data_IF_197304439083
#
_entry.id   IF_197304439083
#
_cell.length_a   1.000
_cell.length_b   1.000
_cell.length_c   1.000
_cell.angle_alpha   90.00
_cell.angle_beta   90.00
_cell.angle_gamma   90.00
#
_symmetry.space_group_name_H-M   'P 1'
#
loop_
_entity.id
_entity.type
_entity.pdbx_description
1 polymer ?
#
# COMPACT_ATOMS: atom_id res chain seq x y z
N UNK A 1 -0.31 11.02 20.49
CA UNK A 1 0.17 10.29 19.29
C UNK A 1 -1.04 9.11 19.08
N UNK A 2 -0.71 9.01 17.59
CA UNK A 2 -1.01 7.61 17.39
C UNK A 2 -0.81 6.29 17.46
N UNK A 3 -1.13 5.13 18.35
CA UNK A 3 -0.48 4.04 18.20
C UNK A 3 -0.41 2.84 17.33
N UNK A 4 0.08 2.46 15.67
CA UNK A 4 0.02 1.96 15.13
C UNK A 4 0.53 0.54 14.85
N UNK A 5 -0.10 -0.17 14.39
CA UNK A 5 0.04 -2.01 14.23
C UNK A 5 -0.22 -2.09 12.93
N UNK A 6 0.63 -2.65 12.31
CA UNK A 6 0.64 -3.24 11.00
C UNK A 6 1.37 -4.51 11.09
N UNK A 7 -0.16 -5.02 10.01
CA UNK A 7 0.35 -6.67 10.30
C UNK A 7 -0.05 -6.81 9.07
N UNK A 8 0.85 -8.61 8.50
CA UNK A 8 0.26 -8.68 7.43
C UNK A 8 0.62 -10.35 7.60
N UNK A 9 -0.17 -11.31 6.20
CA UNK A 9 0.01 -12.83 6.31
C UNK A 9 1.87 -13.18 6.84
N UNK A 10 2.30 -12.54 6.75
CA UNK A 10 3.93 -12.95 6.56
C UNK A 10 4.31 -12.73 7.82
N UNK A 11 3.67 -11.99 8.89
CA UNK A 11 3.64 -11.61 10.22
C UNK A 11 3.23 -10.11 10.50
N UNK A 12 3.30 -9.35 11.66
CA UNK A 12 3.66 -8.36 12.02
C UNK A 12 4.42 -7.38 12.05
N UNK A 13 4.34 -6.40 10.76
CA UNK A 13 5.68 -5.46 10.22
C UNK A 13 5.93 -4.38 11.47
N UNK A 14 5.08 -3.40 11.53
CA UNK A 14 5.18 -3.06 12.73
C UNK A 14 4.42 -2.80 14.14
N UNK A 15 4.49 -2.81 15.63
CA UNK A 15 4.40 -2.75 16.78
C UNK A 15 4.01 -2.05 17.38
N UNK A 16 3.12 -1.11 17.74
CA UNK A 16 2.63 -0.18 18.79
C UNK A 16 3.33 0.81 18.61
N UNK A 17 3.50 1.40 17.53
CA UNK A 17 4.35 2.39 16.92
C UNK A 17 3.62 3.76 17.52
N UNK A 18 4.28 4.96 17.77
CA UNK A 18 4.10 6.16 18.22
C UNK A 18 4.24 6.83 17.11
N UNK A 19 3.31 7.60 16.54
CA UNK A 19 2.73 8.18 15.62
C UNK A 19 1.91 9.07 15.22
N UNK A 20 2.64 10.74 14.51
CA UNK A 20 2.38 11.94 14.72
C UNK A 20 1.10 11.75 13.39
N UNK A 21 1.33 11.43 12.50
CA UNK A 21 0.56 11.76 11.21
C UNK A 21 0.51 10.53 10.54
N UNK A 22 -0.30 9.39 10.42
CA UNK A 22 -0.12 8.37 9.47
C UNK A 22 -1.03 8.94 7.94
N UNK A 23 0.02 8.43 7.27
CA UNK A 23 -0.97 8.39 5.54
C UNK A 23 -0.80 7.37 4.97
N UNK A 24 -2.14 7.16 4.27
CA UNK A 24 -2.67 5.89 4.43
C UNK A 24 -3.01 5.89 2.85
N UNK A 25 -2.71 5.46 1.46
CA UNK A 25 -3.81 5.39 0.65
C UNK A 25 -5.16 4.56 0.68
N UNK A 26 -6.47 5.31 0.27
CA UNK A 26 -7.24 5.15 0.23
C UNK A 26 -7.97 5.06 -1.35
N UNK A 27 -8.86 4.06 -1.43
CA UNK A 27 -9.79 4.07 -2.49
C UNK A 27 -10.00 5.59 -2.99
N UNK A 28 -10.41 6.82 -1.99
CA UNK A 28 -10.58 8.37 -2.49
C UNK A 28 -9.29 8.77 -2.59
N UNK A 29 -8.18 8.60 -2.70
CA UNK A 29 -7.22 9.09 -2.75
C UNK A 29 -6.24 9.08 -1.17
N UNK A 30 -5.40 9.81 -0.90
CA UNK A 30 -4.35 10.10 0.23
C UNK A 30 -5.09 10.35 1.45
N UNK A 31 -5.21 9.69 2.71
CA UNK A 31 -5.92 9.89 3.47
C UNK A 31 -4.87 9.90 4.57
N UNK A 32 -5.06 11.15 5.51
CA UNK A 32 -4.33 11.79 6.84
C UNK A 32 -5.00 11.25 7.64
N UNK A 33 -4.27 10.70 9.07
CA UNK A 33 -5.08 10.14 10.12
C UNK A 33 -3.82 10.73 11.05
N UNK A 34 -4.66 11.77 11.92
CA UNK A 34 -3.88 12.50 13.07
C UNK A 34 -4.58 11.97 14.56
N UNK A 35 -3.99 12.16 15.88
CA UNK A 35 -4.51 11.81 16.67
C UNK A 35 -6.08 12.63 16.93
N UNK A 36 -6.99 12.24 17.59
CA UNK A 36 -8.03 12.59 17.52
C UNK A 36 -9.52 12.12 16.67
N UNK A 37 -8.67 11.55 15.47
CA UNK A 37 -9.63 11.33 14.74
C UNK A 37 -10.66 10.07 14.78
N UNK A 38 -12.06 10.66 14.23
CA UNK A 38 -13.11 9.87 14.75
C UNK A 38 -12.68 7.81 14.07
N UNK A 39 -13.84 7.24 14.34
CA UNK A 39 -13.54 5.81 14.44
C UNK A 39 -13.91 5.45 12.84
N UNK A 40 -12.96 5.14 11.93
CA UNK A 40 -13.66 4.24 10.93
C UNK A 40 -12.85 3.34 10.40
N UNK A 41 -13.46 2.33 9.90
CA UNK A 41 -13.46 1.20 8.97
C UNK A 41 -12.62 1.17 7.41
N UNK A 42 -11.88 1.47 7.06
CA UNK A 42 -11.60 1.92 5.66
C UNK A 42 -10.55 0.70 4.57
N UNK A 43 -10.67 0.72 3.51
CA UNK A 43 -9.88 -0.05 2.42
C UNK A 43 -8.90 0.42 2.21
N UNK A 44 -7.87 0.03 2.41
CA UNK A 44 -6.45 0.39 1.68
C UNK A 44 -6.31 0.04 0.61
N UNK A 45 -5.88 1.35 -0.22
CA UNK A 45 -5.74 0.98 -1.85
C UNK A 45 -4.04 0.62 -1.82
N UNK A 46 -3.98 0.70 -3.55
CA UNK A 46 -2.09 0.44 -3.21
C UNK A 46 -1.60 1.92 -3.36
N UNK A 47 -0.60 2.32 -2.71
CA UNK A 47 0.05 3.15 -3.05
C UNK A 47 1.04 3.60 -1.24
N UNK A 48 1.61 4.72 -1.29
CA UNK A 48 2.31 4.55 -0.07
C UNK A 48 1.72 5.26 1.15
N UNK A 49 2.31 4.38 2.28
CA UNK A 49 1.37 4.25 3.76
C UNK A 49 2.89 5.18 4.22
N UNK A 50 3.05 6.19 4.56
CA UNK A 50 4.07 7.32 5.54
C UNK A 50 3.57 6.94 7.24
N UNK A 51 4.58 7.12 7.93
CA UNK A 51 5.06 7.35 9.69
C UNK A 51 5.49 8.48 9.78
N UNK A 52 5.28 9.32 9.94
CA UNK A 52 5.74 10.91 10.33
C UNK A 52 6.75 11.12 8.82
N UNK A 53 6.51 10.82 7.60
CA UNK A 53 7.16 11.37 6.98
C UNK A 53 8.72 10.96 7.07
N UNK A 54 8.87 10.06 7.94
CA UNK A 54 10.15 9.20 8.16
C UNK A 54 10.68 7.70 7.60
N UNK A 55 9.38 7.16 7.39
CA UNK A 55 9.12 5.64 6.82
C UNK A 55 8.56 5.65 6.50
N UNK A 56 8.18 5.13 4.91
CA UNK A 56 7.37 4.57 4.05
C UNK A 56 7.22 3.60 3.58
N UNK A 57 6.34 2.46 3.60
CA UNK A 57 5.86 1.38 2.88
C UNK A 57 4.83 1.92 1.65
N UNK A 58 5.53 0.28 0.58
CA UNK A 58 4.10 0.06 -0.60
C UNK A 58 3.34 -0.74 0.03
N UNK A 59 1.78 -0.51 -0.03
CA UNK A 59 0.52 -1.30 0.59
C UNK A 59 0.26 -1.04 -0.91
N UNK A 60 -0.59 -2.62 -1.35
CA UNK A 60 -1.10 -3.22 -2.36
C UNK A 60 -2.14 -3.26 -1.98
N UNK A 61 -2.63 -3.65 -0.81
CA UNK A 61 -4.10 -4.02 -0.43
C UNK A 61 -4.26 -4.14 0.72
N UNK A 62 -5.45 -3.58 1.41
CA UNK A 62 -5.30 -3.99 2.78
C UNK A 62 -6.86 -3.15 3.75
N UNK A 63 -6.90 -3.47 4.66
CA UNK A 63 -7.99 -2.80 5.70
C UNK A 63 -7.25 -1.81 7.21
N UNK A 64 -7.73 -0.91 6.94
CA UNK A 64 -7.77 -0.23 7.93
C UNK A 64 -9.16 0.34 9.26
N UNK A 65 -8.69 0.03 10.59
CA UNK A 65 -9.39 0.21 11.53
C UNK A 65 -9.00 1.36 12.46
N UNK A 66 -9.37 2.54 12.59
CA UNK A 66 -9.09 3.34 13.33
C UNK A 66 -10.13 3.46 14.56
N UNK A 67 -9.55 3.34 15.74
CA UNK A 67 -10.63 3.36 16.82
C UNK A 67 -10.01 4.59 18.32
N UNK A 68 -11.01 4.81 19.17
CA UNK A 68 -10.80 5.78 20.12
C UNK A 68 -10.02 6.91 19.92
N UNK A 69 -9.31 7.13 19.20
CA UNK A 69 -9.55 8.72 18.43
C UNK A 69 -7.41 8.49 18.40
N UNK A 70 -6.75 7.17 18.59
CA UNK A 70 -5.51 6.86 18.67
C UNK A 70 -4.77 5.31 18.44
N UNK A 71 -5.89 4.79 18.37
CA UNK A 71 -5.49 3.30 17.70
C UNK A 71 -5.55 2.85 16.21
N UNK A 72 -4.30 2.54 15.71
CA UNK A 72 -4.71 2.36 14.36
C UNK A 72 -4.13 1.26 14.46
N UNK A 73 -4.89 0.14 13.53
CA UNK A 73 -4.36 -0.95 13.03
C UNK A 73 -4.46 -1.47 11.24
N UNK A 74 -3.68 -2.05 10.97
CA UNK A 74 -3.38 -1.84 9.33
C UNK A 74 -3.34 -3.49 9.11
N UNK A 75 -4.17 -4.27 8.29
CA UNK A 75 -3.96 -5.27 7.96
C UNK A 75 -3.47 -5.52 6.28
N UNK A 76 -2.48 -5.56 6.21
CA UNK A 76 -2.00 -5.79 4.65
C UNK A 76 -2.25 -6.57 3.83
N UNK A 77 -2.81 -6.91 3.03
CA UNK A 77 -2.23 -8.30 2.57
C UNK A 77 -1.08 -8.24 1.85
N UNK A 78 -0.06 -6.92 0.89
CA UNK A 78 0.90 -6.98 1.05
C UNK A 78 1.42 -6.13 0.69
N UNK A 79 2.79 -5.69 1.64
CA UNK A 79 3.38 -4.86 1.56
C UNK A 79 4.78 -5.09 1.66
N UNK A 80 5.85 -3.71 0.98
CA UNK A 80 6.93 -3.38 0.94
C UNK A 80 7.47 -2.34 1.31
N UNK A 81 8.96 -2.59 2.03
CA UNK A 81 9.34 -1.00 2.34
C UNK A 81 10.16 -0.46 1.28
N UNK A 82 9.80 0.93 1.06
CA UNK A 82 10.71 1.04 -0.27
C UNK A 82 11.94 0.75 -0.52
N UNK A 83 12.74 0.74 0.26
CA UNK A 83 13.96 0.46 0.10
C UNK A 83 13.94 -1.30 -0.40
N UNK A 84 13.13 -2.11 -0.44
CA UNK A 84 13.03 -3.05 -0.83
C UNK A 84 12.33 -3.25 -2.22
N UNK A 85 12.37 -2.44 -2.79
CA UNK A 85 12.41 -2.19 -4.38
C UNK A 85 13.05 -1.64 -5.24
N UNK A 86 13.29 -2.27 -6.34
CA UNK A 86 14.36 -2.47 -7.19
C UNK A 86 13.72 -1.40 -8.14
N UNK A 87 13.69 -0.39 -8.39
CA UNK A 87 13.29 0.82 -9.43
C UNK A 87 13.48 -0.23 -11.16
N UNK A 88 14.91 -0.89 -11.24
CA UNK A 88 14.91 -1.46 -12.67
C UNK A 88 13.73 -2.97 -12.68
N UNK A 89 13.53 -3.51 -11.84
CA UNK A 89 12.78 -4.71 -11.85
C UNK A 89 11.48 -4.31 -12.00
N UNK A 90 11.54 -2.65 -11.30
CA UNK A 90 9.62 -2.48 -11.13
C UNK A 90 9.71 -2.03 -12.89
N UNK A 91 10.23 -1.57 -13.41
CA UNK A 91 10.58 -0.84 -14.97
C UNK A 91 10.42 -1.77 -15.75
N UNK A 92 10.77 -3.04 -15.91
CA UNK A 92 11.04 -4.03 -16.17
C UNK A 92 9.43 -4.77 -16.32
N UNK A 93 9.43 -5.14 -15.56
CA UNK A 93 8.29 -5.64 -15.02
C UNK A 93 6.64 -5.20 -15.51
N UNK A 94 6.79 -3.98 -15.68
CA UNK A 94 5.49 -2.92 -16.04
C UNK A 94 5.90 -3.17 -17.40
N UNK A 95 7.20 -3.01 -18.64
CA UNK A 95 7.16 -2.97 -19.60
C UNK A 95 6.51 -4.15 -20.14
N UNK A 96 7.38 -5.79 -19.36
CA UNK A 96 6.55 -6.73 -19.59
C UNK A 96 4.82 -6.92 -19.88
N UNK A 97 4.59 -6.33 -18.52
CA UNK A 97 3.04 -6.61 -18.32
C UNK A 97 2.44 -5.72 -19.41
N UNK A 98 3.14 -4.45 -19.65
CA UNK A 98 2.51 -3.43 -21.44
C UNK A 98 2.33 -3.91 -22.20
N UNK A 99 3.41 -4.83 -22.21
CA UNK A 99 3.46 -5.81 -23.66
C UNK A 99 2.16 -6.91 -24.06
N UNK A 100 2.12 -7.39 -23.01
CA UNK A 100 1.34 -8.80 -22.75
C UNK A 100 -0.36 -8.07 -22.82
N UNK A 101 -0.50 -6.75 -22.59
CA UNK A 101 -1.72 -6.01 -22.49
C UNK A 101 -1.93 -5.70 -23.67
N UNK A 102 -1.17 -4.91 -24.62
CA UNK A 102 -1.03 -4.71 -25.94
C UNK A 102 -1.20 -5.60 -27.06
N UNK A 103 -0.61 -6.55 -27.07
CA UNK A 103 -0.11 -7.30 -28.36
C UNK A 103 -0.61 -8.96 -27.84
N UNK A 104 -0.97 -9.02 -26.73
CA UNK A 104 -1.62 -11.09 -26.44
C UNK A 104 -2.95 -11.05 -25.89
N UNK A 105 -3.40 -12.06 -26.99
CA UNK A 105 -4.73 -12.42 -26.41
C UNK A 105 -4.79 -13.17 -25.46
N UNK A 106 -5.41 -12.61 -24.19
CA UNK A 106 -5.62 -13.02 -22.52
C UNK A 106 -7.18 -13.40 -22.54
N UNK A 107 -6.95 -14.66 -21.84
CA UNK A 107 -8.16 -15.01 -21.24
C UNK A 107 -8.64 -14.09 -19.80
N UNK A 108 -10.00 -14.17 -19.24
CA UNK A 108 -10.23 -13.62 -18.05
C UNK A 108 -9.32 -13.09 -17.06
N UNK A 109 -9.22 -14.48 -16.44
CA UNK A 109 -8.39 -14.80 -15.76
C UNK A 109 -6.68 -14.13 -16.14
N UNK A 110 -6.02 -14.36 -17.16
CA UNK A 110 -4.93 -13.58 -17.17
C UNK A 110 -4.78 -12.31 -17.39
N UNK A 111 -6.14 -11.75 -18.05
CA UNK A 111 -6.07 -10.08 -18.39
C UNK A 111 -6.29 -9.73 -16.62
N UNK A 112 -6.94 -10.15 -15.98
CA UNK A 112 -6.96 -9.26 -14.12
C UNK A 112 -5.89 -9.79 -13.85
N UNK A 113 -5.34 -10.32 -13.68
CA UNK A 113 -3.59 -10.86 -13.14
C UNK A 113 -3.01 -10.23 -13.64
N UNK A 114 -2.41 -9.74 -14.67
CA UNK A 114 -1.83 -8.59 -15.55
C UNK A 114 -2.32 -7.22 -15.41
N UNK A 115 -3.60 -7.05 -15.10
CA UNK A 115 -3.72 -5.54 -14.77
C UNK A 115 -3.45 -5.34 -13.15
N UNK A 116 -3.87 -6.18 -12.24
CA UNK A 116 -3.11 -5.93 -10.95
C UNK A 116 -1.64 -6.12 -11.28
N UNK A 117 -0.92 -6.68 -11.78
CA UNK A 117 0.45 -6.75 -11.79
C UNK A 117 0.77 -5.53 -12.20
N UNK A 118 -0.07 -4.75 -13.23
CA UNK A 118 0.46 -3.45 -13.86
C UNK A 118 0.14 -2.42 -12.61
N UNK A 119 -1.03 -2.05 -12.33
CA UNK A 119 -1.05 -1.09 -10.63
C UNK A 119 0.12 -1.74 -10.26
N UNK A 120 0.47 -2.55 -9.76
CA UNK A 120 1.54 -3.00 -8.24
C UNK A 120 2.86 -2.19 -9.12
N UNK A 121 2.86 -2.90 -10.08
CA UNK A 121 4.26 -1.55 -11.06
C UNK A 121 4.21 -0.10 -10.90
N UNK A 122 3.09 0.10 -10.88
CA UNK A 122 3.22 1.65 -11.30
C UNK A 122 3.16 2.31 -9.88
N UNK A 123 2.37 1.37 -9.41
CA UNK A 123 2.37 2.09 -7.44
C UNK A 123 3.86 2.02 -7.04
N UNK A 124 4.87 0.94 -7.02
CA UNK A 124 5.84 0.85 -6.48
C UNK A 124 6.80 1.87 -7.64
N UNK A 125 6.56 2.37 -8.31
CA UNK A 125 7.67 3.28 -9.65
C UNK A 125 6.88 4.56 -9.09
N UNK A 126 6.05 4.92 -8.90
CA UNK A 126 5.23 6.67 -8.21
C UNK A 126 5.67 6.69 -6.88
N UNK A 127 5.89 5.60 -5.62
CA UNK A 127 6.32 5.92 -4.99
C UNK A 127 8.39 6.41 -4.75
N UNK A 128 8.77 5.84 -5.77
CA UNK A 128 10.04 5.73 -5.73
C UNK A 128 10.35 7.07 -6.87
N UNK A 129 9.60 8.20 -7.41
CA UNK A 129 9.15 9.19 -7.66
C UNK A 129 9.11 10.23 -6.85
#
# INVERSE_FOLDING_TARGET
LLKVDVVSPSGQIISGRDVSVLTVPSMMGELAILPGHQDILSLVGKGLLKLDDKESFIVYKGIMEVSDGERVVIAAERIKKISEIDINESKNALREVENKLLNEVLDDFELHKAREEYGDRLAELSALT
#
